data_IF_060753663965
#
_entry.id   IF_060753663965
#
_cell.length_a   1.000
_cell.length_b   1.000
_cell.length_c   1.000
_cell.angle_alpha   90.00
_cell.angle_beta   90.00
_cell.angle_gamma   90.00
#
_symmetry.space_group_name_H-M   'P 1'
#
loop_
_entity.id
_entity.type
_entity.pdbx_description
1 polymer ?
#
# COMPACT_ATOMS: atom_id res chain seq x y z
N UNK A 1 -5.00 3.39 8.51
CA UNK A 1 -6.16 2.89 7.50
C UNK A 1 -6.99 3.71 6.66
N UNK A 2 -7.23 5.05 7.51
CA UNK A 2 -7.96 6.34 7.36
C UNK A 2 -7.60 6.79 6.11
N UNK A 3 -6.48 7.22 6.15
CA UNK A 3 -5.97 8.24 4.82
C UNK A 3 -5.64 7.59 3.49
N UNK A 4 -5.75 5.97 3.94
CA UNK A 4 -5.86 5.18 2.53
C UNK A 4 -6.63 4.98 1.84
N UNK A 5 -7.72 5.03 3.06
CA UNK A 5 -9.37 4.43 2.40
C UNK A 5 -9.85 5.98 1.80
N UNK A 6 -9.48 7.51 2.21
CA UNK A 6 -9.66 8.85 1.43
C UNK A 6 -9.01 8.66 0.54
N UNK A 7 -7.82 8.19 0.55
CA UNK A 7 -7.15 7.85 -0.73
C UNK A 7 -7.34 7.25 -1.96
N UNK A 8 -7.92 5.94 -1.63
CA UNK A 8 -8.22 5.09 -2.39
C UNK A 8 -9.83 5.82 -3.35
N UNK A 9 -10.65 6.34 -2.32
CA UNK A 9 -11.86 6.98 -2.86
C UNK A 9 -11.76 8.01 -3.70
N UNK A 10 -10.33 8.81 -3.11
CA UNK A 10 -10.00 9.80 -4.36
C UNK A 10 -9.77 9.53 -5.61
N UNK A 11 -8.41 8.28 -5.62
CA UNK A 11 -8.35 7.61 -6.75
C UNK A 11 -9.65 7.48 -7.83
N UNK A 12 -10.48 6.40 -6.62
CA UNK A 12 -11.49 5.93 -7.79
C UNK A 12 -12.51 6.98 -8.20
N UNK A 13 -12.95 8.06 -7.35
CA UNK A 13 -13.55 8.77 -8.27
C UNK A 13 -12.99 9.96 -9.39
N UNK A 14 -12.00 10.03 -9.61
CA UNK A 14 -11.34 10.46 -10.55
C UNK A 14 -10.28 9.53 -10.99
N UNK A 15 -10.99 8.42 -11.00
CA UNK A 15 -10.08 7.43 -11.98
C UNK A 15 -11.10 7.39 -13.61
N UNK A 16 -10.61 6.70 -14.73
CA UNK A 16 -11.44 6.45 -15.91
C UNK A 16 -12.17 5.03 -15.46
N UNK A 17 -13.67 5.38 -16.17
CA UNK A 17 -14.50 4.25 -16.07
C UNK A 17 -13.70 2.80 -16.21
N UNK A 18 -12.69 2.59 -17.25
CA UNK A 18 -12.22 1.00 -16.79
C UNK A 18 -11.19 0.99 -15.42
N UNK A 19 -10.57 2.05 -14.87
CA UNK A 19 -10.31 1.81 -12.92
C UNK A 19 -11.19 1.59 -12.58
N UNK A 20 -12.34 2.49 -12.18
CA UNK A 20 -13.45 1.86 -11.69
C UNK A 20 -13.80 0.49 -11.47
N UNK A 21 -14.19 0.18 -12.92
CA UNK A 21 -14.55 -1.29 -12.89
C UNK A 21 -13.40 -2.38 -12.31
N UNK A 22 -12.27 -2.57 -12.78
CA UNK A 22 -11.30 -2.98 -12.30
C UNK A 22 -11.50 -3.19 -10.96
N UNK A 23 -11.78 -2.21 -9.67
CA UNK A 23 -12.10 -1.73 -8.51
C UNK A 23 -12.88 -3.10 -7.80
N UNK A 24 -14.30 -2.39 -8.71
CA UNK A 24 -15.72 -3.32 -9.30
C UNK A 24 -15.69 -4.65 -8.95
N UNK A 25 -14.82 -5.48 -10.23
CA UNK A 25 -14.36 -6.52 -10.52
C UNK A 25 -13.58 -7.36 -9.46
N UNK A 26 -12.30 -6.67 -8.73
CA UNK A 26 -11.67 -7.31 -7.65
C UNK A 26 -12.92 -6.96 -6.25
N UNK A 27 -13.70 -6.53 -6.41
CA UNK A 27 -14.85 -6.15 -5.43
C UNK A 27 -15.54 -7.72 -5.87
N UNK A 28 -16.12 -7.88 -6.56
CA UNK A 28 -17.07 -8.69 -7.02
C UNK A 28 -15.98 -10.56 -6.72
N UNK A 29 -15.03 -10.35 -7.29
CA UNK A 29 -13.99 -11.63 -7.18
C UNK A 29 -13.79 -12.01 -5.75
N UNK A 30 -14.25 -11.13 -4.57
CA UNK A 30 -14.07 -11.59 -3.45
C UNK A 30 -15.54 -12.21 -2.78
N UNK A 31 -16.75 -11.21 -3.06
CA UNK A 31 -18.20 -11.50 -2.83
C UNK A 31 -18.39 -12.74 -3.02
N UNK A 32 -18.11 -13.70 -2.70
CA UNK A 32 -18.63 -14.96 -3.21
C UNK A 32 -20.06 -15.50 -2.81
N UNK A 33 -20.80 -15.13 -2.36
CA UNK A 33 -22.06 -15.38 -1.81
C UNK A 33 -22.96 -14.32 -2.63
N UNK A 34 -22.71 -13.72 -3.25
CA UNK A 34 -23.05 -12.55 -4.38
C UNK A 34 -23.89 -11.57 -3.27
N UNK A 35 -23.87 -11.60 -1.83
CA UNK A 35 -24.43 -10.47 -1.05
C UNK A 35 -24.58 -8.78 -1.00
N UNK A 36 -23.46 -8.56 -1.08
CA UNK A 36 -22.98 -7.37 -1.47
C UNK A 36 -22.35 -6.65 -0.61
N UNK A 37 -21.11 -7.91 0.57
CA UNK A 37 -20.67 -7.68 1.25
C UNK A 37 -19.41 -8.85 1.49
N UNK A 38 -18.19 -8.48 2.00
CA UNK A 38 -17.30 -9.23 2.08
C UNK A 38 -16.59 -10.03 3.36
N UNK A 39 -17.43 -10.96 3.77
CA UNK A 39 -17.20 -11.63 4.87
C UNK A 39 -15.65 -12.16 4.90
N UNK A 40 -15.46 -12.07 6.86
CA UNK A 40 -13.99 -12.79 7.23
C UNK A 40 -13.74 -14.14 6.25
N UNK A 41 -14.74 -15.30 5.95
CA UNK A 41 -14.39 -16.03 5.51
C UNK A 41 -13.85 -15.93 3.94
N UNK A 42 -14.79 -15.11 3.35
CA UNK A 42 -14.53 -15.18 1.59
C UNK A 42 -13.32 -14.15 1.46
N UNK A 43 -13.08 -13.64 2.01
CA UNK A 43 -11.53 -12.63 2.59
C UNK A 43 -10.30 -13.52 2.47
N UNK A 44 -10.35 -14.50 3.47
CA UNK A 44 -9.26 -15.39 3.49
C UNK A 44 -9.29 -16.24 2.55
N UNK A 45 -10.49 -16.85 1.92
CA UNK A 45 -10.19 -17.63 1.04
C UNK A 45 -9.75 -17.41 -0.31
N UNK A 46 -10.53 -15.47 -0.88
CA UNK A 46 -9.73 -15.08 -1.86
C UNK A 46 -8.28 -14.65 -1.36
N UNK A 47 -7.62 -14.26 -0.59
CA UNK A 47 -5.87 -14.48 0.17
C UNK A 47 -5.60 -15.77 -0.68
N UNK A 48 -5.89 -16.83 0.18
CA UNK A 48 -5.72 -18.06 0.04
C UNK A 48 -5.13 -18.52 -1.44
N UNK A 49 -6.36 -17.83 -2.69
CA UNK A 49 -6.39 -18.66 -3.60
C UNK A 49 -5.65 -17.55 -4.86
N UNK A 50 -5.27 -16.14 -4.07
CA UNK A 50 -4.75 -14.81 -5.33
C UNK A 50 -2.97 -14.73 -4.82
N UNK A 51 -2.61 -15.05 -5.80
CA UNK A 51 -1.18 -14.57 -6.22
C UNK A 51 -0.98 -13.62 -5.86
N UNK A 52 0.26 -13.30 -5.57
CA UNK A 52 0.66 -11.80 -4.70
C UNK A 52 0.06 -10.89 -4.17
N UNK A 53 -0.62 -11.41 -3.37
CA UNK A 53 -1.45 -10.91 -2.32
C UNK A 53 -1.45 -11.42 -0.53
N UNK A 54 -0.08 -12.86 -0.73
CA UNK A 54 0.40 -13.42 0.22
C UNK A 54 0.66 -12.30 1.18
N UNK A 55 1.17 -11.49 1.08
CA UNK A 55 1.81 -10.27 1.86
C UNK A 55 0.80 -9.41 2.88
N UNK A 56 -0.36 -9.27 2.35
CA UNK A 56 -1.75 -9.48 2.76
C UNK A 56 -1.96 -9.86 4.17
N UNK A 57 -2.06 -9.42 5.15
CA UNK A 57 -2.19 -10.47 6.57
C UNK A 57 -3.78 -10.43 6.96
N UNK A 58 -4.15 -11.44 7.43
CA UNK A 58 -5.70 -11.99 8.06
C UNK A 58 -6.02 -11.11 8.71
N UNK A 59 -5.08 -10.25 9.57
CA UNK A 59 -5.66 -8.67 10.73
C UNK A 59 -5.74 -7.61 10.14
N UNK A 60 -5.48 -7.70 8.76
CA UNK A 60 -5.87 -6.62 8.01
C UNK A 60 -7.06 -6.37 7.43
N UNK A 61 -8.04 -7.11 7.78
CA UNK A 61 -9.80 -7.16 7.80
C UNK A 61 -9.99 -6.69 8.97
N UNK A 62 -9.47 -6.34 9.84
CA UNK A 62 -9.88 -5.56 11.41
C UNK A 62 -9.62 -4.18 10.75
N UNK A 63 -8.65 -4.30 10.06
CA UNK A 63 -8.01 -2.59 9.95
C UNK A 63 -9.18 -1.65 8.48
N UNK A 64 -9.49 -2.85 7.92
CA UNK A 64 -10.02 -2.26 6.26
C UNK A 64 -11.90 -2.17 6.88
N UNK A 65 -12.43 -2.87 7.95
CA UNK A 65 -14.02 -2.59 8.40
C UNK A 65 -13.96 -1.55 9.57
N UNK A 66 -13.88 -0.65 8.83
CA UNK A 66 -14.02 0.45 9.49
C UNK A 66 -15.45 0.94 10.43
N UNK A 67 -16.68 0.42 9.74
CA UNK A 67 -17.93 0.72 10.03
C UNK A 67 -17.79 -0.16 11.66
N UNK A 68 -17.24 -1.29 11.83
CA UNK A 68 -17.22 -2.53 12.73
C UNK A 68 -18.27 -3.51 12.36
N UNK A 69 -19.28 -3.82 10.87
CA UNK A 69 -20.02 -4.49 10.83
C UNK A 69 -20.01 -5.63 10.99
N UNK A 70 -18.17 -6.09 10.65
CA UNK A 70 -17.96 -7.51 10.93
C UNK A 70 -17.70 -7.84 9.07
N UNK A 71 -18.45 -7.21 8.42
CA UNK A 71 -18.49 -7.52 6.80
C UNK A 71 -17.11 -6.28 6.71
N UNK A 72 -16.94 -6.47 4.91
CA UNK A 72 -16.97 -5.13 4.25
C UNK A 72 -17.13 -5.17 3.51
N UNK A 73 -17.84 -4.09 3.27
CA UNK A 73 -18.37 -3.04 2.22
C UNK A 73 -17.34 -3.12 0.93
N UNK A 74 -18.14 -2.21 0.14
CA UNK A 74 -17.03 -2.19 -1.46
C UNK A 74 -15.99 -0.70 -1.02
N UNK A 75 -16.59 -0.14 -0.16
CA UNK A 75 -15.50 1.30 0.22
C UNK A 75 -14.33 0.38 1.02
N UNK A 76 -14.49 -0.32 1.69
CA UNK A 76 -13.39 -1.27 3.10
C UNK A 76 -12.83 -2.07 1.94
N UNK A 77 -13.45 -2.83 0.71
CA UNK A 77 -12.43 -3.57 -0.64
C UNK A 77 -11.52 -2.88 -1.11
N UNK A 78 -12.50 -1.38 -1.35
CA UNK A 78 -11.39 -0.54 -2.70
C UNK A 78 -10.46 0.25 -2.04
N UNK A 79 -10.54 0.18 -0.55
CA UNK A 79 -9.51 0.33 0.21
C UNK A 79 -7.87 -0.63 0.29
N UNK A 80 -8.38 -2.14 -0.16
CA UNK A 80 -7.79 -2.78 0.23
C UNK A 80 -7.10 -3.09 -1.23
N UNK A 81 -7.67 -2.78 -2.01
CA UNK A 81 -7.39 -3.31 -3.89
C UNK A 81 -6.10 -2.21 -3.71
N UNK A 82 -6.67 -0.50 -3.37
CA UNK A 82 -5.47 0.40 -3.43
C UNK A 82 -4.32 -0.15 -2.97
N UNK A 83 -4.19 -0.53 -1.29
CA UNK A 83 -2.97 -0.79 -1.20
C UNK A 83 -2.52 -2.15 -1.42
N UNK A 84 -3.27 -2.70 -2.21
CA UNK A 84 -2.86 -4.27 -3.10
C UNK A 84 -1.61 -3.40 -4.50
N UNK A 85 -2.35 -2.77 -4.95
CA UNK A 85 -1.73 -2.36 -6.32
C UNK A 85 -0.92 -1.09 -5.80
N UNK A 86 -0.50 0.09 -4.45
CA UNK A 86 0.30 0.78 -4.61
C UNK A 86 1.37 0.65 -3.53
N UNK A 87 1.00 -0.49 -2.44
CA UNK A 87 1.90 -0.69 -1.05
C UNK A 87 2.89 -2.14 -1.49
N UNK A 88 3.26 -2.41 -2.24
CA UNK A 88 3.93 -3.64 -2.89
C UNK A 88 5.56 -3.87 -2.01
N UNK A 89 6.18 -2.72 -1.57
CA UNK A 89 7.24 -2.98 -1.21
C UNK A 89 6.77 -2.87 0.15
N UNK A 90 8.39 -4.05 0.93
CA UNK A 90 8.61 -4.08 2.15
C UNK A 90 9.84 -3.84 2.67
N UNK A 91 9.87 -3.56 3.85
CA UNK A 91 11.13 -3.00 4.51
C UNK A 91 12.27 -4.37 3.92
N UNK A 92 13.50 -3.53 4.06
CA UNK A 92 14.88 -4.60 3.44
C UNK A 92 15.26 -5.23 4.96
N UNK A 93 14.98 -4.45 6.14
CA UNK A 93 15.67 -5.60 7.12
C UNK A 93 14.32 -6.27 7.70
N UNK A 94 13.10 -5.73 8.09
CA UNK A 94 12.14 -6.42 9.06
C UNK A 94 11.37 -7.24 8.18
N UNK A 95 11.21 -6.97 7.33
CA UNK A 95 10.57 -7.65 5.89
C UNK A 95 8.72 -7.47 6.03
N UNK A 96 8.56 -6.43 7.12
CA UNK A 96 7.35 -5.86 7.26
C UNK A 96 6.97 -4.93 5.68
N UNK A 97 5.23 -4.90 5.46
CA UNK A 97 5.09 -4.32 4.75
C UNK A 97 5.27 -2.71 4.74
N UNK A 98 5.43 -1.94 3.35
CA UNK A 98 5.71 -0.64 3.87
C UNK A 98 4.14 -0.04 3.47
N UNK A 99 3.52 0.23 4.55
CA UNK A 99 1.83 0.33 3.86
C UNK A 99 1.88 2.28 4.27
N UNK A 100 2.54 2.70 5.08
CA UNK A 100 2.25 3.68 5.38
C UNK A 100 3.97 4.88 5.11
N UNK A 101 4.28 5.37 5.78
CA UNK A 101 5.21 6.43 5.79
C UNK A 101 6.80 5.41 5.92
N UNK A 102 7.33 5.59 4.76
CA UNK A 102 8.76 4.51 4.91
C UNK A 102 9.76 5.84 4.16
N UNK A 103 10.92 5.36 4.75
CA UNK A 103 12.38 5.96 3.91
C UNK A 103 12.96 4.98 2.93
N UNK A 104 13.40 5.71 1.85
CA UNK A 104 14.22 4.66 0.29
C UNK A 104 15.67 5.69 0.62
N UNK A 105 16.62 4.83 0.11
CA UNK A 105 17.66 5.47 -0.18
C UNK A 105 18.13 5.99 -1.71
N UNK A 106 18.16 7.52 -1.67
CA UNK A 106 18.18 7.62 -2.86
C UNK A 106 18.55 7.56 -4.15
N UNK A 107 19.72 7.18 -3.23
CA UNK A 107 21.00 6.90 -4.89
C UNK A 107 20.59 5.41 -4.97
N UNK A 108 20.04 4.42 -4.61
CA UNK A 108 19.45 3.24 -4.87
C UNK A 108 18.06 3.27 -5.56
N UNK A 109 16.89 4.61 -5.35
CA UNK A 109 15.83 4.81 -5.62
C UNK A 109 16.02 5.02 -7.55
N UNK A 110 17.31 6.29 -7.90
CA UNK A 110 18.03 6.82 -9.07
C UNK A 110 18.75 5.95 -10.00
N UNK A 111 19.16 4.95 -9.27
CA UNK A 111 20.07 3.58 -9.90
C UNK A 111 18.73 2.74 -10.72
N UNK A 112 19.66 3.01 -11.92
CA UNK A 112 19.13 2.32 -13.24
C UNK A 112 18.81 1.09 -13.78
N UNK A 113 20.21 0.11 -12.26
CA UNK A 113 19.85 -0.99 -12.15
C UNK A 113 18.49 -1.64 -11.71
N UNK A 114 18.33 -3.26 -12.10
CA UNK A 114 17.11 -3.67 -12.17
C UNK A 114 16.88 -4.52 -10.07
N UNK A 115 17.94 -4.17 -9.75
CA UNK A 115 18.04 -4.55 -8.25
C UNK A 115 17.10 -3.06 -7.68
N UNK A 116 16.17 -4.27 -6.84
CA UNK A 116 15.35 -3.00 -6.07
C UNK A 116 15.16 -2.27 -4.98
N UNK A 117 14.79 -0.81 -4.84
CA UNK A 117 14.99 -0.09 -3.96
C UNK A 117 15.68 -0.62 -2.63
N UNK A 118 16.03 0.19 -1.72
CA UNK A 118 16.52 -0.11 -0.36
C UNK A 118 15.87 0.39 0.59
N UNK A 119 14.63 0.35 0.87
CA UNK A 119 13.26 0.95 1.43
C UNK A 119 13.32 0.33 2.98
N UNK A 120 13.39 1.31 3.99
CA UNK A 120 13.15 0.90 5.39
C UNK A 120 11.80 1.72 6.05
N UNK A 121 11.26 0.39 6.77
CA UNK A 121 10.21 1.45 7.86
C UNK A 121 10.60 2.34 8.92
N UNK A 122 9.75 3.50 9.01
CA UNK A 122 10.22 4.29 10.06
C UNK A 122 11.27 3.54 11.42
N UNK A 123 10.78 2.09 12.09
CA UNK A 123 11.46 1.75 13.06
C UNK A 123 12.86 1.21 12.68
N UNK A 124 13.04 0.66 11.83
CA UNK A 124 14.35 0.28 11.07
C UNK A 124 15.26 1.53 11.03
N UNK A 125 14.83 2.12 10.31
CA UNK A 125 15.50 3.49 10.21
C UNK A 125 15.90 4.24 11.09
N UNK A 126 14.95 4.70 12.55
CA UNK A 126 14.89 5.65 13.68
C UNK A 126 16.47 4.71 13.72
N UNK A 127 15.91 3.41 14.38
CA UNK A 127 17.43 2.94 14.91
C UNK A 127 18.54 2.21 14.43
N UNK A 128 18.63 3.09 13.17
CA UNK A 128 19.81 2.44 12.36
C UNK A 128 19.77 1.05 12.24
N UNK A 129 19.45 0.29 12.22
CA UNK A 129 19.04 -1.08 12.15
C UNK A 129 18.83 -1.37 10.91
N UNK A 130 19.97 -1.55 10.24
CA UNK A 130 20.34 -1.70 8.83
C UNK A 130 22.01 -1.56 8.45
N UNK A 131 22.13 -2.68 7.22
CA UNK A 131 23.43 -2.42 7.00
C UNK A 131 23.18 -2.09 5.23
N UNK A 132 23.87 -0.72 4.85
CA UNK A 132 23.70 -0.46 3.38
C UNK A 132 24.86 0.70 3.06
N UNK A 133 25.77 0.79 2.14
CA UNK A 133 26.69 1.76 1.95
C UNK A 133 26.11 3.19 1.84
N UNK A 134 25.42 3.42 1.31
CA UNK A 134 24.97 4.90 0.90
C UNK A 134 24.14 5.21 2.69
N UNK A 135 24.03 6.56 2.58
CA UNK A 135 23.62 7.68 4.00
C UNK A 135 22.22 8.10 3.35
N UNK A 136 22.77 8.83 2.36
CA UNK A 136 21.43 9.69 1.89
C UNK A 136 20.04 8.92 2.04
N UNK A 137 18.92 9.05 2.96
CA UNK A 137 17.39 8.58 2.99
C UNK A 137 16.55 9.65 2.99
N UNK A 138 15.66 9.26 2.34
CA UNK A 138 14.82 10.73 2.44
C UNK A 138 13.12 10.14 2.80
N UNK A 139 12.48 10.23 3.07
CA UNK A 139 10.84 9.61 3.16
C UNK A 139 10.81 9.55 1.91
N UNK A 140 9.25 9.45 1.95
CA UNK A 140 8.27 8.76 0.35
C UNK A 140 7.85 10.04 0.06
N UNK A 141 7.73 11.46 1.27
CA UNK A 141 6.78 12.19 0.61
C UNK A 141 7.99 13.59 0.36
N UNK A 142 8.82 13.56 1.00
CA UNK A 142 10.72 14.35 0.70
C UNK A 142 11.11 14.08 -0.35
N UNK A 143 11.10 12.47 -0.76
CA UNK A 143 11.81 11.93 -2.07
C UNK A 143 10.74 12.24 -3.42
N UNK A 144 9.40 12.53 -2.87
CA UNK A 144 8.89 12.79 -4.55
C UNK A 144 9.02 14.35 -4.64
N UNK A 145 9.14 15.35 -3.34
CA UNK A 145 9.27 16.72 -3.60
C UNK A 145 10.28 16.87 -4.17
N UNK A 146 11.64 16.02 -3.50
CA UNK A 146 12.55 16.43 -4.45
C UNK A 146 12.97 15.93 -6.02
N UNK A 147 12.17 15.26 -6.68
CA UNK A 147 11.88 15.76 -8.09
C UNK A 147 11.33 16.26 -8.71
N UNK A 148 10.77 17.69 -7.68
CA UNK A 148 10.55 18.78 -8.59
C UNK A 148 11.91 19.72 -9.35
N UNK A 149 12.02 19.86 -10.49
CA UNK A 149 13.35 20.16 -11.32
C UNK A 149 13.45 21.77 -10.68
N UNK A 150 12.61 22.19 -9.75
CA UNK A 150 13.13 23.65 -9.36
C UNK A 150 12.75 23.42 -7.63
N UNK A 151 13.50 23.54 -6.50
CA UNK A 151 13.32 23.13 -5.12
C UNK A 151 12.48 24.96 -4.80
N UNK A 152 11.63 25.04 -4.02
CA UNK A 152 10.69 26.07 -3.65
C UNK A 152 11.74 26.78 -2.69
N UNK A 153 12.39 27.62 -3.21
CA UNK A 153 13.43 28.64 -2.14
C UNK A 153 12.80 28.55 -0.76
N UNK A 154 13.35 28.03 -0.27
CA UNK A 154 13.08 28.07 1.34
C UNK A 154 14.33 29.28 2.02
N UNK A 155 13.55 30.57 1.64
CA UNK A 155 14.30 31.85 2.52
C UNK A 155 14.34 31.53 3.44
#
# INVERSE_FOLDING_TARGET
MQELNEAAIAYYNNGSTDQQNLAWQFFLSMDGDGNGRVSFQEYTDFLCRTTGLAWVRREMFQELDRNRDGQLDFWEVLTLYYVARTRTIGCRTCLQPLIGLYFTCVTCFESQCVCDTFDLCVNCYMRRNYNHPHRVFLDSFVLLRSKRSHPPLVR
#
